data_IF_334567928680
#
_entry.id   IF_334567928680
#
_cell.length_a   1.000
_cell.length_b   1.000
_cell.length_c   1.000
_cell.angle_alpha   90.00
_cell.angle_beta   90.00
_cell.angle_gamma   90.00
#
_symmetry.space_group_name_H-M   'P 1'
#
loop_
_entity.id
_entity.type
_entity.pdbx_description
1 polymer ?
#
# COMPACT_ATOMS: atom_id res chain seq x y z
N UNK A 1 62.89 -16.10 -23.59
CA UNK A 1 62.18 -15.64 -23.79
C UNK A 1 60.38 -16.07 -23.97
N UNK A 2 60.02 -15.03 -23.81
CA UNK A 2 57.93 -14.66 -23.78
C UNK A 2 57.18 -15.81 -24.16
N UNK A 3 56.25 -16.72 -23.93
CA UNK A 3 55.48 -16.84 -24.59
C UNK A 3 54.28 -16.12 -24.21
N UNK A 4 53.66 -15.61 -25.65
CA UNK A 4 52.24 -15.49 -26.40
C UNK A 4 51.45 -15.00 -25.52
N UNK A 5 50.85 -13.89 -24.61
CA UNK A 5 49.39 -13.71 -24.47
C UNK A 5 48.36 -13.99 -25.67
N UNK A 6 47.21 -14.46 -25.14
CA UNK A 6 46.03 -15.25 -25.69
C UNK A 6 45.07 -13.85 -25.15
N UNK A 7 44.96 -12.84 -26.17
CA UNK A 7 44.04 -12.21 -26.18
C UNK A 7 42.68 -13.12 -26.13
N UNK A 8 41.50 -12.61 -24.81
CA UNK A 8 40.25 -13.22 -25.12
C UNK A 8 39.24 -11.98 -25.38
N UNK A 9 38.13 -12.33 -25.87
CA UNK A 9 37.44 -11.47 -26.52
C UNK A 9 36.49 -10.75 -25.41
N UNK A 10 36.29 -8.95 -25.83
CA UNK A 10 35.51 -8.66 -25.19
C UNK A 10 33.88 -8.97 -25.53
N UNK A 11 33.59 -9.66 -24.45
CA UNK A 11 32.02 -10.22 -23.80
C UNK A 11 31.37 -9.05 -23.73
N UNK A 12 30.61 -8.33 -24.31
CA UNK A 12 29.39 -7.64 -23.97
C UNK A 12 28.72 -7.84 -23.07
N UNK A 13 28.96 -6.51 -22.18
CA UNK A 13 28.02 -6.60 -20.55
C UNK A 13 26.30 -6.01 -21.64
N UNK A 14 25.38 -7.12 -21.47
CA UNK A 14 24.20 -6.91 -21.54
C UNK A 14 23.57 -6.11 -20.04
N UNK A 15 23.80 -4.89 -20.36
CA UNK A 15 22.76 -4.35 -19.28
C UNK A 15 21.26 -5.37 -18.98
N UNK A 16 21.42 -5.92 -18.08
CA UNK A 16 20.11 -6.39 -17.97
C UNK A 16 18.67 -5.43 -17.40
N UNK A 17 18.33 -4.66 -18.22
CA UNK A 17 17.08 -4.04 -18.01
C UNK A 17 15.89 -3.71 -16.81
N UNK A 18 15.80 -3.25 -16.26
CA UNK A 18 15.20 -3.53 -15.02
C UNK A 18 13.47 -3.39 -15.64
N UNK A 19 13.05 -4.54 -14.89
CA UNK A 19 11.74 -5.43 -15.71
C UNK A 19 10.36 -4.77 -15.04
N UNK A 20 9.86 -3.51 -14.84
CA UNK A 20 8.68 -2.84 -14.11
C UNK A 20 7.63 -4.22 -14.61
N UNK A 21 7.02 -4.58 -13.55
CA UNK A 21 5.48 -5.72 -13.96
C UNK A 21 3.96 -4.53 -14.40
N UNK A 22 3.28 -4.86 -14.97
CA UNK A 22 2.16 -4.19 -15.57
C UNK A 22 1.43 -4.66 -14.30
N UNK A 23 0.66 -3.24 -13.53
CA UNK A 23 -0.53 -2.96 -12.54
C UNK A 23 -1.50 -4.37 -13.42
N UNK A 24 -2.37 -4.57 -14.17
CA UNK A 24 -3.19 -5.37 -14.55
C UNK A 24 -2.69 -6.72 -15.26
N UNK A 25 -1.86 -6.48 -16.09
CA UNK A 25 -2.10 -8.06 -16.32
C UNK A 25 -0.98 -9.06 -15.56
N UNK A 26 -0.13 -8.66 -14.50
CA UNK A 26 1.31 -8.65 -13.20
C UNK A 26 2.34 -9.22 -14.28
N UNK A 27 2.52 -9.29 -15.47
CA UNK A 27 3.66 -9.54 -16.26
C UNK A 27 4.51 -8.59 -16.00
N UNK A 28 5.74 -9.12 -16.02
CA UNK A 28 7.03 -8.41 -16.00
C UNK A 28 7.25 -7.98 -17.83
N UNK A 29 7.63 -6.30 -17.70
CA UNK A 29 8.23 -5.86 -19.23
C UNK A 29 7.57 -4.43 -19.07
N UNK A 30 6.54 -4.11 -18.38
CA UNK A 30 5.75 -2.60 -18.37
C UNK A 30 6.90 -1.62 -18.11
N UNK A 31 6.99 -0.80 -19.18
CA UNK A 31 7.66 0.32 -19.76
C UNK A 31 7.03 1.84 -19.30
N UNK A 32 5.71 1.61 -19.23
CA UNK A 32 5.07 2.80 -19.45
C UNK A 32 3.96 3.28 -18.26
N UNK A 33 4.05 4.52 -18.01
CA UNK A 33 3.30 4.79 -16.47
C UNK A 33 2.16 5.65 -16.61
N UNK A 34 1.37 5.58 -15.75
CA UNK A 34 0.29 6.60 -16.00
C UNK A 34 0.78 8.12 -16.10
N UNK A 35 0.19 8.68 -17.72
CA UNK A 35 0.37 10.01 -18.01
C UNK A 35 0.19 10.91 -16.25
N UNK A 36 -0.84 10.84 -15.66
CA UNK A 36 -1.82 11.67 -15.40
C UNK A 36 -1.29 11.30 -13.64
N UNK A 37 -0.69 10.47 -13.26
CA UNK A 37 -0.17 10.02 -11.73
C UNK A 37 1.06 9.25 -11.60
N UNK A 38 1.94 8.92 -12.51
CA UNK A 38 2.88 8.17 -12.64
C UNK A 38 2.69 7.00 -11.70
N UNK A 39 1.90 7.21 -10.82
CA UNK A 39 1.85 5.64 -9.94
C UNK A 39 2.02 4.12 -10.42
N UNK A 40 1.23 4.26 -12.05
CA UNK A 40 0.46 3.00 -12.22
C UNK A 40 1.47 2.81 -13.65
N UNK A 41 1.83 1.31 -13.78
CA UNK A 41 2.76 1.27 -14.43
C UNK A 41 2.22 -0.14 -15.70
N UNK A 42 2.40 0.24 -16.78
CA UNK A 42 1.44 -0.70 -18.04
C UNK A 42 2.68 -1.54 -18.60
N UNK A 43 2.61 -2.47 -19.52
CA UNK A 43 3.42 -3.00 -20.86
C UNK A 43 2.31 -2.00 -21.92
N UNK A 44 1.24 -1.89 -21.97
CA UNK A 44 1.09 -1.26 -23.16
C UNK A 44 -0.75 -0.47 -22.68
N UNK A 45 -0.83 0.27 -23.70
CA UNK A 45 -2.04 0.85 -23.74
C UNK A 45 -3.98 0.04 -23.23
N UNK A 46 -3.68 -0.86 -23.74
CA UNK A 46 -4.68 -1.82 -23.63
C UNK A 46 -4.92 -2.31 -22.04
N UNK A 47 -3.47 -2.27 -21.28
CA UNK A 47 -3.74 -2.67 -20.01
C UNK A 47 -3.78 -1.52 -19.46
N UNK A 48 -3.40 -0.22 -19.63
CA UNK A 48 -3.59 1.38 -19.21
C UNK A 48 -5.24 1.39 -19.44
N UNK A 49 -5.83 1.01 -20.29
CA UNK A 49 -7.15 1.37 -20.85
C UNK A 49 -8.07 0.86 -19.96
N UNK A 50 -7.84 -0.91 -19.72
CA UNK A 50 -8.76 -2.13 -18.75
C UNK A 50 -8.55 -1.54 -17.28
N UNK A 51 -7.49 -0.95 -16.72
CA UNK A 51 -6.91 -0.63 -15.48
C UNK A 51 -8.15 0.88 -15.11
N UNK A 52 -8.00 1.42 -16.05
CA UNK A 52 -8.70 2.64 -15.96
C UNK A 52 -9.89 2.29 -15.88
N UNK A 53 -10.79 1.60 -16.48
CA UNK A 53 -12.43 1.00 -16.51
C UNK A 53 -12.12 0.52 -14.75
N UNK A 54 -11.09 -0.34 -14.59
CA UNK A 54 -11.56 -1.35 -13.51
C UNK A 54 -11.42 -0.40 -12.28
N UNK A 55 -11.04 0.93 -12.47
CA UNK A 55 -11.64 2.14 -11.34
C UNK A 55 -10.45 2.92 -11.09
N UNK A 56 -9.15 2.84 -12.28
CA UNK A 56 -7.72 3.38 -11.60
C UNK A 56 -8.53 4.84 -11.94
N UNK A 57 -9.35 5.13 -12.98
CA UNK A 57 -10.23 6.78 -13.23
C UNK A 57 -10.49 7.08 -12.05
N UNK A 58 -10.61 6.77 -11.25
CA UNK A 58 -11.58 7.26 -9.65
C UNK A 58 -10.03 7.84 -8.94
N UNK A 59 -9.52 7.04 -8.79
CA UNK A 59 -7.93 6.47 -8.02
C UNK A 59 -7.10 8.11 -9.04
N UNK A 60 -7.12 8.11 -9.91
CA UNK A 60 -6.30 8.87 -10.72
C UNK A 60 -6.65 10.24 -10.89
N UNK A 61 -7.86 10.44 -10.76
CA UNK A 61 -8.63 12.09 -10.63
C UNK A 61 -8.77 12.51 -9.25
N UNK A 62 -8.38 12.03 -8.24
CA UNK A 62 -8.06 12.21 -7.10
C UNK A 62 -7.11 13.10 -7.30
N UNK A 63 -7.26 14.24 -6.59
CA UNK A 63 -6.03 15.15 -6.59
C UNK A 63 -4.82 14.57 -5.89
N UNK A 64 -3.63 14.24 -6.78
CA UNK A 64 -2.30 14.44 -6.20
C UNK A 64 -2.24 15.46 -5.27
N UNK A 65 -2.73 16.11 -4.46
CA UNK A 65 -2.24 17.15 -3.31
C UNK A 65 -1.12 17.66 -3.51
N UNK A 66 -0.55 18.64 -3.75
CA UNK A 66 0.65 19.18 -4.22
C UNK A 66 1.35 19.02 -3.00
N UNK A 67 2.96 19.20 -3.40
CA UNK A 67 3.86 18.90 -1.82
C UNK A 67 3.65 20.56 -1.17
N UNK A 68 3.10 19.60 -0.02
CA UNK A 68 2.78 20.28 1.65
C UNK A 68 4.46 20.92 1.69
N UNK A 69 4.47 22.48 2.04
CA UNK A 69 5.99 22.34 2.36
C UNK A 69 6.23 21.43 3.56
N UNK A 70 8.00 21.25 3.90
CA UNK A 70 7.76 21.24 5.32
C UNK A 70 7.35 22.08 6.75
N UNK A 71 6.91 21.82 7.50
CA UNK A 71 6.13 23.13 8.07
C UNK A 71 6.54 22.19 10.01
N UNK A 72 7.08 22.48 10.51
CA UNK A 72 8.09 22.14 11.98
C UNK A 72 6.80 21.51 12.72
N UNK A 73 6.79 20.71 13.56
CA UNK A 73 6.20 20.55 14.80
C UNK A 73 5.14 19.27 13.88
N UNK A 74 5.59 19.18 12.74
CA UNK A 74 4.25 18.54 11.57
C UNK A 74 5.40 17.51 10.66
N UNK A 75 4.55 15.98 10.54
CA UNK A 75 5.02 14.87 9.93
C UNK A 75 4.86 15.45 8.30
N UNK A 76 6.23 14.99 7.50
CA UNK A 76 6.18 15.46 6.05
C UNK A 76 5.18 14.69 5.42
N UNK A 77 4.01 15.35 4.22
CA UNK A 77 3.00 14.77 3.54
C UNK A 77 3.52 14.49 2.01
N UNK A 78 3.52 13.18 1.41
CA UNK A 78 4.25 12.90 0.43
C UNK A 78 2.58 13.14 -0.52
N UNK A 79 2.77 13.16 -1.98
CA UNK A 79 2.08 12.75 -2.66
C UNK A 79 0.56 11.72 -2.42
N UNK A 80 1.41 10.57 -2.09
CA UNK A 80 0.75 9.04 -2.19
C UNK A 80 1.54 8.07 -1.93
N UNK A 81 1.45 6.73 -1.63
CA UNK A 81 2.62 5.37 -1.66
C UNK A 81 3.27 5.47 -2.48
N UNK A 82 4.52 5.50 -1.91
CA UNK A 82 6.26 5.72 -2.76
C UNK A 82 6.13 4.33 -3.86
N UNK A 83 6.72 4.87 -4.88
CA UNK A 83 6.74 3.83 -6.15
C UNK A 83 7.33 2.42 -5.90
N UNK A 84 8.58 2.73 -5.09
CA UNK A 84 8.68 0.92 -4.44
C UNK A 84 8.21 0.55 -3.71
N UNK A 85 6.60 0.71 -3.28
CA UNK A 85 5.96 0.01 -2.46
C UNK A 85 5.16 -1.09 -3.49
N UNK A 86 5.26 -2.39 -3.17
CA UNK A 86 5.09 -3.85 -4.02
C UNK A 86 6.32 -3.97 -4.75
N UNK A 87 7.69 -3.39 -4.71
CA UNK A 87 9.03 -3.34 -5.11
C UNK A 87 10.36 -3.29 -4.57
N UNK A 88 9.81 -3.68 -3.06
CA UNK A 88 10.97 -3.09 -2.38
C UNK A 88 12.47 -3.30 -2.43
N UNK A 89 12.46 -5.15 -2.61
CA UNK A 89 13.53 -5.45 -3.13
C UNK A 89 14.55 -5.02 -4.75
N UNK A 90 13.44 -4.71 -5.50
CA UNK A 90 14.38 -4.08 -6.48
C UNK A 90 14.56 -2.78 -6.57
N UNK A 91 14.16 -1.65 -5.67
CA UNK A 91 14.30 -0.62 -5.38
C UNK A 91 15.85 -0.57 -4.45
N UNK A 92 15.75 -1.77 -3.70
CA UNK A 92 16.86 -1.67 -2.63
C UNK A 92 17.86 -1.50 -3.47
N UNK A 93 17.98 -2.87 -4.00
CA UNK A 93 19.33 -3.29 -5.29
C UNK A 93 19.60 -2.13 -5.67
N UNK A 94 19.06 -1.16 -6.60
CA UNK A 94 19.13 0.10 -7.04
C UNK A 94 19.77 1.20 -6.28
N UNK A 95 19.64 1.01 -4.65
CA UNK A 95 20.63 1.86 -4.42
C UNK A 95 21.47 1.36 -3.98
N UNK A 96 21.86 -0.02 -3.60
CA UNK A 96 23.34 -0.77 -3.94
C UNK A 96 23.45 -1.49 -2.75
N UNK A 97 23.82 -2.29 -2.52
CA UNK A 97 23.36 -3.89 -1.62
C UNK A 97 23.78 -3.44 0.13
N UNK A 98 22.59 -3.66 0.15
CA UNK A 98 22.08 -3.58 1.68
C UNK A 98 21.57 -4.61 2.25
N UNK A 99 22.22 -6.03 2.54
CA UNK A 99 21.47 -7.18 2.63
C UNK A 99 20.27 -7.75 3.78
N UNK A 100 20.58 -6.87 4.57
CA UNK A 100 19.25 -7.00 5.41
C UNK A 100 17.77 -6.13 5.13
N UNK A 101 17.81 -5.36 3.90
CA UNK A 101 16.80 -4.26 3.88
C UNK A 101 15.44 -4.95 3.68
N UNK A 102 15.26 -6.09 2.71
CA UNK A 102 13.93 -6.93 1.89
C UNK A 102 13.18 -7.18 2.92
N UNK A 103 13.77 -8.03 4.39
CA UNK A 103 12.96 -8.14 4.84
C UNK A 103 12.16 -7.24 5.85
N UNK A 104 13.04 -6.20 6.02
CA UNK A 104 12.50 -5.04 6.62
C UNK A 104 11.39 -3.92 6.09
N UNK A 105 11.71 -3.96 4.68
CA UNK A 105 10.28 -3.76 3.54
C UNK A 105 9.46 -4.57 3.66
N UNK A 106 9.27 -5.93 3.31
CA UNK A 106 7.97 -6.60 3.24
C UNK A 106 7.25 -6.67 4.51
N UNK A 107 8.09 -6.24 5.83
CA UNK A 107 7.02 -6.34 6.85
C UNK A 107 6.28 -4.68 6.68
N UNK A 108 6.83 -3.82 5.99
CA UNK A 108 6.56 -2.44 5.99
C UNK A 108 5.00 -2.92 4.94
N UNK A 109 5.32 -3.29 3.94
CA UNK A 109 4.76 -3.78 3.11
C UNK A 109 3.18 -4.72 3.50
N UNK A 110 3.23 -5.38 4.34
CA UNK A 110 2.14 -5.99 4.70
C UNK A 110 1.22 -5.53 5.60
N UNK A 111 2.15 -4.33 6.51
CA UNK A 111 1.36 -3.89 7.15
C UNK A 111 0.58 -2.56 6.34
N UNK A 112 1.25 -2.19 5.59
CA UNK A 112 0.45 -1.38 4.64
C UNK A 112 -0.86 -1.98 3.87
N UNK A 113 -0.35 -3.35 3.65
CA UNK A 113 -1.75 -3.75 3.12
C UNK A 113 -2.58 -3.93 3.47
N UNK A 114 -2.18 -4.55 5.09
CA UNK A 114 -3.21 -4.99 5.79
C UNK A 114 -4.00 -3.38 6.23
N UNK A 115 -3.59 -2.07 6.23
CA UNK A 115 -4.61 -0.99 6.50
C UNK A 115 -5.09 -0.78 5.39
N UNK A 116 -4.79 -0.83 4.23
CA UNK A 116 -5.83 -0.64 2.81
C UNK A 116 -7.27 -1.74 3.09
N UNK A 117 -6.57 -2.83 3.12
CA UNK A 117 -7.38 -3.70 3.59
C UNK A 117 -8.82 -3.76 4.46
N UNK A 118 -8.29 -3.36 5.81
CA UNK A 118 -9.06 -2.63 6.78
C UNK A 118 -9.80 -1.62 6.82
N UNK A 119 -9.39 -0.74 6.26
CA UNK A 119 -10.05 0.72 5.16
C UNK A 119 -11.27 -0.13 4.77
N UNK A 120 -10.76 -0.88 3.30
CA UNK A 120 -11.75 -1.57 2.24
C UNK A 120 -12.64 -2.32 3.14
N UNK A 121 -12.67 -3.25 4.23
CA UNK A 121 -13.31 -3.90 5.10
C UNK A 121 -14.17 -2.86 5.64
N UNK A 122 -13.99 -1.89 6.51
CA UNK A 122 -14.95 -0.76 7.05
C UNK A 122 -15.79 0.17 6.05
N UNK A 123 -15.30 0.22 4.89
CA UNK A 123 -16.15 0.67 3.49
C UNK A 123 -17.42 -0.47 2.93
N UNK A 124 -16.75 -1.71 2.64
CA UNK A 124 -17.37 -2.64 2.69
C UNK A 124 -18.61 -2.84 3.40
N UNK A 125 -18.73 -3.23 5.12
CA UNK A 125 -19.91 -3.33 5.73
C UNK A 125 -20.58 -1.75 5.59
N UNK A 126 -20.51 -1.00 5.99
CA UNK A 126 -20.48 0.33 5.73
C UNK A 126 -22.22 0.74 4.29
N UNK A 127 -21.54 0.06 3.15
CA UNK A 127 -22.87 -0.08 1.87
C UNK A 127 -23.39 -1.51 1.74
N UNK A 128 -23.50 -1.69 3.26
CA UNK A 128 -24.30 -3.19 2.90
C UNK A 128 -25.31 -3.05 3.63
N UNK A 129 -27.00 -3.71 3.61
CA UNK A 129 -27.79 -3.28 4.42
C UNK A 129 -27.75 -3.67 5.67
N UNK A 130 -26.90 -4.40 6.43
CA UNK A 130 -26.75 -4.49 7.79
C UNK A 130 -26.22 -3.45 8.30
N UNK A 131 -24.75 -2.91 7.32
CA UNK A 131 -24.20 -2.07 7.78
C UNK A 131 -23.15 -2.22 9.23
N UNK A 132 -23.16 -1.80 10.44
CA UNK A 132 -21.87 -1.92 10.84
C UNK A 132 -22.09 -2.46 12.06
N UNK A 133 -23.41 -2.15 12.78
CA UNK A 133 -24.16 -2.53 13.74
C UNK A 133 -25.03 -3.61 14.31
N UNK A 134 -25.59 -4.06 12.80
CA UNK A 134 -26.54 -5.05 12.69
C UNK A 134 -25.94 -6.24 13.02
N UNK A 135 -26.45 -7.30 13.35
CA UNK A 135 -25.97 -8.76 13.46
C UNK A 135 -26.55 -9.63 12.45
N UNK A 136 -25.69 -10.51 12.10
CA UNK A 136 -25.33 -11.54 11.12
C UNK A 136 -24.67 -12.76 11.49
N UNK A 137 -25.02 -13.46 11.01
CA UNK A 137 -24.37 -15.09 10.95
C UNK A 137 -22.79 -14.85 11.16
N UNK A 138 -22.04 -15.07 11.96
CA UNK A 138 -20.54 -15.62 12.04
C UNK A 138 -20.16 -15.90 10.72
N UNK A 139 -20.49 -17.16 10.02
CA UNK A 139 -20.48 -17.38 8.29
C UNK A 139 -20.43 -16.49 7.62
N UNK A 140 -21.36 -15.72 7.45
CA UNK A 140 -21.56 -14.93 6.76
C UNK A 140 -20.28 -13.93 6.92
N UNK A 141 -19.90 -13.43 8.10
CA UNK A 141 -18.87 -12.75 8.43
C UNK A 141 -17.25 -13.17 8.18
N UNK A 142 -17.21 -14.40 7.95
CA UNK A 142 -15.82 -15.10 7.75
C UNK A 142 -15.84 -15.24 6.19
N UNK A 143 -17.15 -15.09 5.33
CA UNK A 143 -17.27 -14.73 3.74
C UNK A 143 -16.65 -13.59 3.34
N UNK A 144 -17.56 -12.48 3.98
CA UNK A 144 -16.87 -11.02 3.61
C UNK A 144 -15.80 -11.11 4.14
N UNK A 145 -15.00 -11.52 5.31
CA UNK A 145 -13.75 -11.16 5.82
C UNK A 145 -12.60 -11.97 4.80
N UNK A 146 -13.20 -12.72 3.97
CA UNK A 146 -12.34 -13.74 3.47
C UNK A 146 -12.74 -13.09 1.48
N UNK A 147 -13.37 -12.89 1.57
CA UNK A 147 -13.47 -11.79 0.23
C UNK A 147 -12.50 -10.30 0.27
N UNK A 148 -12.26 -9.95 1.38
CA UNK A 148 -11.34 -8.85 1.51
C UNK A 148 -9.89 -9.26 1.81
N UNK A 149 -9.49 -10.85 2.29
CA UNK A 149 -8.52 -11.34 1.99
C UNK A 149 -8.34 -11.38 3.67
N UNK A 150 -9.04 -11.25 4.45
CA UNK A 150 -8.78 -11.50 5.98
C UNK A 150 -9.32 -13.18 5.96
N UNK A 151 -8.21 -13.62 6.82
CA UNK A 151 -9.11 -14.68 7.64
C UNK A 151 -9.43 -15.07 9.17
N UNK A 152 -11.09 -14.85 9.30
CA UNK A 152 -11.55 -14.68 10.52
C UNK A 152 -11.70 -15.61 11.26
N UNK A 153 -11.67 -17.00 10.96
CA UNK A 153 -11.74 -18.57 11.21
C UNK A 153 -10.54 -18.47 11.92
N UNK A 154 -9.49 -17.87 11.90
CA UNK A 154 -7.72 -18.05 12.41
C UNK A 154 -8.04 -17.37 13.65
N UNK A 155 -8.81 -16.84 14.15
CA UNK A 155 -8.75 -16.61 15.48
C UNK A 155 -10.27 -15.97 15.60
N UNK A 156 -11.34 -17.67 15.64
CA UNK A 156 -12.35 -17.90 16.27
C UNK A 156 -12.62 -18.06 17.28
N UNK A 157 -13.03 -17.43 18.26
CA UNK A 157 -14.07 -17.76 19.81
C UNK A 157 -14.21 -19.15 20.01
N UNK A 158 -13.54 -20.45 20.60
CA UNK A 158 -14.16 -21.69 20.79
C UNK A 158 -15.55 -21.44 20.86
N UNK A 159 -16.58 -20.76 21.18
CA UNK A 159 -17.63 -20.70 21.91
C UNK A 159 -18.59 -20.48 20.68
N UNK A 160 -18.09 -19.84 19.77
CA UNK A 160 -18.46 -18.95 18.30
C UNK A 160 -18.67 -19.92 17.43
N UNK A 161 -20.21 -20.37 17.31
CA UNK A 161 -20.98 -20.78 16.28
C UNK A 161 -20.75 -20.59 14.61
N UNK A 162 -21.07 -21.04 13.58
CA UNK A 162 -21.00 -20.58 11.99
C UNK A 162 -22.93 -19.56 12.22
N UNK A 163 -23.32 -20.30 13.14
CA UNK A 163 -25.15 -19.28 13.24
C UNK A 163 -24.90 -18.02 14.52
N UNK A 164 -23.89 -18.36 15.05
CA UNK A 164 -23.97 -17.13 16.09
C UNK A 164 -24.15 -15.53 15.56
N UNK A 165 -24.86 -14.89 15.96
CA UNK A 165 -24.84 -13.51 15.56
C UNK A 165 -24.00 -12.79 15.94
N UNK A 166 -23.17 -11.66 15.34
CA UNK A 166 -22.14 -10.84 15.57
C UNK A 166 -22.56 -9.75 14.35
N UNK A 167 -22.43 -8.28 15.14
CA UNK A 167 -22.16 -7.12 14.61
C UNK A 167 -20.91 -7.23 13.89
N UNK A 168 -20.61 -6.34 12.64
CA UNK A 168 -19.10 -5.78 13.01
C UNK A 168 -18.17 -5.39 13.67
N UNK A 169 -18.61 -4.55 14.28
CA UNK A 169 -18.37 -3.87 15.98
C UNK A 169 -17.91 -5.07 16.34
N UNK A 170 -18.94 -6.04 16.68
CA UNK A 170 -18.90 -6.73 18.53
C UNK A 170 -17.31 -7.76 17.47
N UNK A 171 -17.20 -8.24 16.33
CA UNK A 171 -16.04 -9.06 15.79
C UNK A 171 -14.84 -7.82 15.98
N UNK A 172 -14.73 -6.45 15.73
CA UNK A 172 -13.72 -5.57 15.67
C UNK A 172 -13.05 -5.56 17.26
N UNK A 173 -14.31 -5.63 18.13
CA UNK A 173 -14.10 -5.18 19.37
C UNK A 173 -13.65 -6.41 20.24
N UNK A 174 -13.59 -7.48 19.95
CA UNK A 174 -13.31 -8.71 20.34
C UNK A 174 -12.49 -9.33 19.98
N UNK A 175 -12.13 -9.89 18.66
CA UNK A 175 -11.68 -10.58 18.01
C UNK A 175 -10.45 -9.65 17.47
N UNK A 176 -10.74 -8.25 17.00
CA UNK A 176 -9.66 -7.17 16.58
C UNK A 176 -9.79 -7.42 15.26
N UNK A 177 -8.27 -7.00 14.30
CA UNK A 177 -8.15 -7.57 12.89
C UNK A 177 -7.63 -9.03 12.66
N UNK A 178 -8.21 -10.16 12.02
CA UNK A 178 -7.93 -11.07 11.79
C UNK A 178 -6.38 -10.61 10.92
N UNK A 179 -5.67 -12.10 10.78
CA UNK A 179 -4.32 -12.08 9.83
C UNK A 179 -5.04 -12.02 8.53
N UNK A 180 -4.06 -11.62 7.74
CA UNK A 180 -4.29 -11.70 6.08
C UNK A 180 -3.80 -13.36 5.90
N UNK A 181 -4.34 -13.93 5.06
CA UNK A 181 -4.44 -15.09 3.82
C UNK A 181 -2.94 -14.80 3.53
N UNK A 182 -1.97 -15.96 2.94
CA UNK A 182 -1.20 -16.25 2.24
C UNK A 182 -0.73 -15.15 1.05
N UNK A 183 -0.01 -14.95 0.76
CA UNK A 183 -0.20 -13.66 -0.66
C UNK A 183 -0.34 -14.25 -1.58
N UNK A 184 -0.50 -15.66 -1.90
CA UNK A 184 -0.57 -16.34 -2.83
C UNK A 184 -2.01 -16.36 -3.21
N UNK A 185 -2.74 -16.68 -2.11
CA UNK A 185 -4.28 -16.70 -2.27
C UNK A 185 -5.03 -15.50 -2.16
N UNK A 186 -4.33 -14.23 -1.78
CA UNK A 186 -5.05 -13.40 -1.33
C UNK A 186 -5.79 -12.79 -2.63
N UNK A 187 -7.06 -12.38 -2.68
CA UNK A 187 -7.61 -11.75 -3.83
C UNK A 187 -7.23 -10.31 -3.92
N UNK A 188 -7.51 -10.01 -5.11
CA UNK A 188 -7.51 -8.84 -5.55
C UNK A 188 -8.44 -7.84 -4.86
N UNK A 189 -7.57 -6.33 -3.99
CA UNK A 189 -8.93 -5.55 -3.84
C UNK A 189 -9.03 -5.16 -4.58
N UNK A 190 -10.82 -4.18 -5.01
CA UNK A 190 -10.71 -3.55 -6.20
C UNK A 190 -10.48 -2.17 -5.59
N UNK A 191 -10.03 -0.93 -6.43
CA UNK A 191 -9.41 0.03 -6.16
C UNK A 191 -10.71 0.91 -5.01
N UNK A 192 -9.61 1.85 -4.11
CA UNK A 192 -10.68 3.10 -2.90
C UNK A 192 -10.03 3.91 -2.99
N UNK A 193 -11.20 4.97 -3.47
CA UNK A 193 -9.78 6.27 -3.23
C UNK A 193 -9.85 6.30 -1.83
N UNK A 194 -8.28 7.16 -1.16
CA UNK A 194 -8.26 7.14 0.00
C UNK A 194 -9.03 8.21 0.57
N UNK A 195 -9.32 8.64 1.90
CA UNK A 195 -10.03 9.99 1.74
C UNK A 195 -9.52 10.52 3.05
N UNK A 196 -9.28 12.09 3.68
CA UNK A 196 -8.33 12.73 4.52
C UNK A 196 -9.28 12.32 5.69
N UNK A 197 -8.42 11.58 7.06
CA UNK A 197 -9.40 11.38 8.21
C UNK A 197 -9.73 12.33 8.63
N UNK A 198 -9.75 13.84 8.73
CA UNK A 198 -10.33 14.53 8.76
C UNK A 198 -11.25 15.22 8.09
N UNK A 199 -11.05 16.33 7.13
CA UNK A 199 -12.32 16.46 5.89
C UNK A 199 -13.41 15.21 5.14
N UNK A 200 -12.47 14.10 5.48
CA UNK A 200 -13.18 13.34 4.69
C UNK A 200 -13.06 13.06 2.98
N UNK A 201 -12.78 14.09 2.80
CA UNK A 201 -12.28 14.48 0.91
C UNK A 201 -11.30 13.41 0.23
N UNK A 202 -11.56 13.10 -0.75
CA UNK A 202 -10.77 12.19 -1.34
C UNK A 202 -9.69 13.03 -2.01
N UNK A 203 -8.69 12.25 -1.31
CA UNK A 203 -6.91 12.70 -1.47
C UNK A 203 -6.26 11.61 -1.62
N UNK A 204 -4.93 11.79 -2.04
CA UNK A 204 -3.76 10.58 -2.45
C UNK A 204 -2.39 11.07 -0.97
N UNK A 205 -2.35 12.44 -0.80
CA UNK A 205 -1.47 13.24 -0.09
C UNK A 205 -1.50 12.00 1.47
N UNK A 206 -0.68 11.25 2.02
CA UNK A 206 -0.28 10.45 3.09
C UNK A 206 0.81 11.13 4.02
N UNK A 207 0.81 11.04 5.28
CA UNK A 207 1.77 10.90 6.06
C UNK A 207 2.77 9.33 5.77
N UNK A 208 3.77 9.61 5.98
CA UNK A 208 4.73 8.39 6.03
C UNK A 208 4.10 6.99 6.45
N UNK A 209 3.22 6.84 7.42
CA UNK A 209 2.54 5.76 8.15
C UNK A 209 1.44 5.30 7.56
N UNK A 210 0.73 5.96 6.66
CA UNK A 210 -0.25 5.72 5.53
C UNK A 210 -1.37 6.46 6.15
N UNK A 211 -1.22 7.46 7.03
CA UNK A 211 -2.90 8.45 6.99
C UNK A 211 -3.05 9.52 5.78
N UNK A 212 -3.84 9.19 5.49
CA UNK A 212 -4.64 10.67 4.90
C UNK A 212 -4.59 11.85 5.36
N UNK A 213 -4.54 12.76 4.88
CA UNK A 213 -4.36 13.89 4.99
C UNK A 213 -5.10 15.09 3.37
N UNK A 214 -5.67 15.78 3.70
CA UNK A 214 -5.55 16.66 1.95
C UNK A 214 -5.23 18.56 2.55
N UNK A 215 -4.93 18.49 3.84
CA UNK A 215 -3.96 19.69 4.07
C UNK A 215 -3.13 19.65 5.13
N UNK A 216 -2.23 20.59 5.31
CA UNK A 216 -1.73 21.04 6.66
C UNK A 216 -3.05 20.99 7.72
N UNK A 217 -4.12 21.85 7.51
CA UNK A 217 -4.78 22.14 8.33
C UNK A 217 -5.34 21.01 9.19
N UNK A 218 -6.03 20.27 8.37
CA UNK A 218 -6.52 19.00 8.40
C UNK A 218 -5.18 17.84 9.48
N UNK A 219 -4.08 17.65 8.81
CA UNK A 219 -2.95 17.41 9.39
C UNK A 219 -3.00 17.81 11.12
N UNK A 220 -2.71 19.01 11.34
CA UNK A 220 -2.65 19.78 12.44
C UNK A 220 -4.12 19.67 13.48
N UNK A 221 -5.32 19.37 12.98
CA UNK A 221 -6.49 19.39 13.57
C UNK A 221 -6.42 17.96 14.25
N UNK A 222 -5.71 16.67 13.64
CA UNK A 222 -5.35 15.45 13.91
C UNK A 222 -4.48 15.07 15.17
N UNK A 223 -3.34 16.33 14.84
CA UNK A 223 -2.36 15.69 15.44
C UNK A 223 -2.10 14.91 16.85
N UNK A 224 -2.69 15.14 17.51
CA UNK A 224 -3.26 14.97 19.23
C UNK A 224 -3.34 12.85 19.13
N UNK A 225 -4.37 13.02 17.78
CA UNK A 225 -4.73 11.48 17.96
C UNK A 225 -3.73 10.96 16.96
N UNK A 226 -3.19 11.33 16.21
CA UNK A 226 -2.30 10.99 15.26
C UNK A 226 -1.28 10.75 15.69
N UNK A 227 -0.25 11.34 16.66
CA UNK A 227 0.93 11.21 17.10
C UNK A 227 1.70 10.33 17.30
N UNK A 228 1.01 9.53 18.51
CA UNK A 228 1.37 8.22 19.30
C UNK A 228 1.27 7.20 18.01
N UNK A 229 -0.01 7.10 17.15
CA UNK A 229 -0.11 5.84 16.72
C UNK A 229 1.19 5.91 15.15
N UNK A 230 1.51 7.56 14.96
CA UNK A 230 2.64 7.40 13.53
C UNK A 230 4.10 7.01 14.77
N UNK A 231 4.04 7.79 15.59
CA UNK A 231 5.79 7.72 16.34
C UNK A 231 6.11 6.14 16.09
N UNK A 232 5.25 5.10 17.04
CA UNK A 232 5.31 3.31 16.97
C UNK A 232 5.55 2.96 15.56
N UNK A 233 4.58 3.80 14.40
CA UNK A 233 4.51 3.36 13.11
C UNK A 233 6.05 3.49 12.76
N UNK A 234 6.71 5.04 12.53
CA UNK A 234 7.95 4.88 12.41
C UNK A 234 9.25 4.52 13.08
N UNK A 235 8.85 4.14 14.23
CA UNK A 235 9.58 3.76 15.33
C UNK A 235 10.15 1.92 14.68
N UNK A 236 8.82 1.11 14.19
CA UNK A 236 8.79 -0.31 13.62
C UNK A 236 9.33 -0.10 12.87
N UNK A 237 9.38 0.87 11.61
CA UNK A 237 9.47 0.40 10.43
C UNK A 237 10.52 1.58 10.23
N UNK A 238 11.06 2.47 10.76
CA UNK A 238 12.19 3.46 10.32
C UNK A 238 12.80 3.26 9.20
N UNK A 239 13.39 1.80 8.70
CA UNK A 239 14.21 1.41 7.54
C UNK A 239 13.01 1.85 6.55
N UNK A 240 12.06 1.77 6.52
CA UNK A 240 10.47 2.11 5.15
C UNK A 240 10.65 3.40 5.14
N UNK A 241 10.52 4.42 6.54
CA UNK A 241 10.67 5.51 6.25
C UNK A 241 11.42 6.20 5.66
N UNK A 242 12.81 6.00 5.90
CA UNK A 242 13.71 6.20 4.94
C UNK A 242 13.76 6.41 3.66
N UNK A 243 13.37 4.92 3.40
CA UNK A 243 13.57 4.58 1.98
C UNK A 243 12.48 5.82 1.33
N UNK A 244 11.29 5.82 1.87
CA UNK A 244 10.06 6.75 1.37
C UNK A 244 10.65 8.22 0.87
N UNK A 245 11.56 8.47 2.15
CA UNK A 245 12.16 9.99 1.75
C UNK A 245 13.00 9.76 0.68
N UNK A 246 13.73 8.97 1.00
CA UNK A 246 14.89 8.44 -0.52
C UNK A 246 14.00 8.67 -1.71
N UNK A 247 13.09 8.20 -2.12
CA UNK A 247 12.17 7.81 -2.90
C UNK A 247 11.49 9.29 -3.34
N UNK A 248 11.04 10.28 -2.71
CA UNK A 248 10.32 11.01 -3.27
C UNK A 248 11.13 11.98 -3.11
N UNK A 249 12.51 12.12 -2.69
CA UNK A 249 13.47 12.81 -2.98
C UNK A 249 14.12 12.81 -4.13
N UNK A 250 14.50 11.84 -4.65
CA UNK A 250 14.95 11.38 -6.09
C UNK A 250 13.62 11.64 -7.55
N UNK A 251 12.49 11.85 -7.00
CA UNK A 251 11.55 12.34 -7.95
C UNK A 251 11.29 13.94 -7.76
N UNK A 252 12.29 14.22 -6.73
CA UNK A 252 12.31 15.85 -6.94
C UNK A 252 11.54 16.28 -5.87
N UNK A 253 11.25 15.68 -4.76
CA UNK A 253 10.48 16.36 -3.69
C UNK A 253 11.71 16.86 -2.41
N UNK A 254 11.69 18.25 -1.59
CA UNK A 254 12.25 18.40 -0.98
C UNK A 254 11.73 17.66 0.39
N UNK A 255 12.71 17.08 0.69
CA UNK A 255 12.47 16.44 2.54
C UNK A 255 12.88 17.42 3.43
#
# INVERSE_FOLDING_TARGET
MLPRLCTLPLVGVTHSGNVMRCVFCKKSGAAKQCSRCGNATYCNRDCQVRHWHAGHKKICAAKPLVLFPPEEGLRHLYPGPPGWFNRAEHYIQLLGKLPMLPNLAQKYEEYREREARTRYLRHFYKKQSYGMSECIAFAEHEKNFGSIGFNLTAKRPFAVTDDGLWSFIDIINTIGVPPLYPKAIRPTLPPLVPRCVQCKCECTAECPCGTNYCSRDCQRMDLSRHTEHCDKVHTKYEFAMALTARYWKSMGQKS
#
